data_IF_430800547982
#
_entry.id   IF_430800547982
#
_cell.length_a   1.000
_cell.length_b   1.000
_cell.length_c   1.000
_cell.angle_alpha   90.00
_cell.angle_beta   90.00
_cell.angle_gamma   90.00
#
_symmetry.space_group_name_H-M   'P 1'
#
loop_
_entity.id
_entity.type
_entity.pdbx_description
1 polymer ?
#
# COMPACT_ATOMS: atom_id res chain seq x y z
N UNK A 1 -20.91 -5.15 -20.71
CA UNK A 1 -20.77 -3.69 -21.15
C UNK A 1 -20.62 -2.75 -20.22
N UNK A 2 -20.70 -3.05 -18.81
CA UNK A 2 -20.89 -1.92 -17.79
C UNK A 2 -19.05 -1.24 -16.84
N UNK A 3 -17.99 -1.95 -17.99
CA UNK A 3 -17.13 -1.60 -17.03
C UNK A 3 -16.08 -0.30 -17.77
N UNK A 4 -16.88 0.31 -19.06
CA UNK A 4 -16.00 1.21 -19.91
C UNK A 4 -16.82 2.49 -19.75
N UNK A 5 -17.97 2.48 -19.18
CA UNK A 5 -18.73 3.55 -18.96
C UNK A 5 -18.32 4.01 -17.31
N UNK A 6 -17.67 3.58 -16.31
CA UNK A 6 -17.39 4.01 -15.02
C UNK A 6 -15.73 4.25 -15.25
N UNK A 7 -15.39 4.18 -16.08
CA UNK A 7 -13.95 4.91 -16.28
C UNK A 7 -14.21 6.30 -17.35
N UNK A 8 -14.81 6.04 -18.24
CA UNK A 8 -15.40 7.51 -18.89
C UNK A 8 -15.95 8.60 -17.81
N UNK A 9 -16.47 7.99 -17.16
CA UNK A 9 -17.46 8.61 -16.39
C UNK A 9 -16.31 9.33 -14.82
N UNK A 10 -15.25 8.44 -14.49
CA UNK A 10 -14.12 8.64 -13.69
C UNK A 10 -13.54 9.96 -14.41
N UNK A 11 -13.03 9.36 -14.93
CA UNK A 11 -12.03 10.73 -16.50
C UNK A 11 -12.59 11.59 -16.47
N UNK A 12 -14.39 12.10 -16.51
CA UNK A 12 -14.74 13.24 -16.92
C UNK A 12 -15.43 14.03 -15.44
N UNK A 13 -14.83 13.20 -14.21
CA UNK A 13 -15.07 13.75 -12.94
C UNK A 13 -13.57 14.39 -12.55
N UNK A 14 -12.36 13.49 -13.32
CA UNK A 14 -11.04 13.85 -12.73
C UNK A 14 -11.29 15.03 -13.64
N UNK A 15 -10.79 15.28 -15.15
CA UNK A 15 -10.85 16.04 -15.61
C UNK A 15 -12.20 17.44 -15.16
N UNK A 16 -12.54 17.72 -14.62
CA UNK A 16 -13.53 18.72 -14.26
C UNK A 16 -13.43 20.31 -14.39
N UNK A 17 -14.18 21.20 -14.32
CA UNK A 17 -13.96 22.57 -15.31
C UNK A 17 -13.04 23.39 -14.29
N UNK A 18 -12.67 23.00 -13.44
CA UNK A 18 -11.68 23.71 -12.51
C UNK A 18 -10.16 23.11 -12.69
N UNK A 19 -10.24 22.20 -13.55
CA UNK A 19 -8.76 21.94 -13.78
C UNK A 19 -8.14 22.08 -15.24
N UNK A 20 -9.34 22.63 -16.07
CA UNK A 20 -9.62 22.97 -17.41
C UNK A 20 -8.81 24.61 -17.00
N UNK A 21 -9.18 25.31 -16.30
CA UNK A 21 -8.72 26.81 -15.74
C UNK A 21 -7.37 26.76 -15.42
N UNK A 22 -6.73 25.69 -14.34
CA UNK A 22 -5.39 25.68 -13.97
C UNK A 22 -4.85 25.15 -14.97
N UNK A 23 -5.29 24.44 -16.26
CA UNK A 23 -4.70 24.07 -17.52
C UNK A 23 -4.15 25.28 -18.04
N UNK A 24 -5.13 26.24 -18.60
CA UNK A 24 -5.23 27.27 -19.30
C UNK A 24 -3.97 28.66 -18.48
N UNK A 25 -3.86 28.22 -16.69
CA UNK A 25 -2.84 29.43 -16.09
C UNK A 25 -1.49 28.80 -16.69
N UNK A 26 -1.49 27.57 -16.85
CA UNK A 26 0.37 26.90 -17.12
C UNK A 26 0.66 26.70 -18.48
N UNK A 27 0.11 27.66 -19.03
CA UNK A 27 0.31 28.17 -20.63
C UNK A 27 1.82 28.64 -20.39
N UNK A 28 3.03 28.25 -21.28
CA UNK A 28 3.76 29.27 -21.65
C UNK A 28 4.27 30.27 -22.00
N UNK A 29 3.24 30.95 -22.73
CA UNK A 29 3.18 32.63 -22.28
C UNK A 29 3.25 33.51 -21.15
N UNK A 30 2.00 32.64 -20.46
CA UNK A 30 2.02 33.30 -18.64
C UNK A 30 2.89 32.96 -17.48
N UNK A 31 3.70 32.17 -18.20
CA UNK A 31 5.27 31.18 -17.04
C UNK A 31 6.09 32.35 -16.78
N UNK A 32 6.95 32.49 -15.94
CA UNK A 32 8.39 33.64 -15.93
C UNK A 32 9.50 32.37 -16.22
N UNK A 33 10.50 32.89 -16.98
CA UNK A 33 11.04 32.04 -17.51
C UNK A 33 12.01 30.91 -16.29
N UNK A 34 12.34 31.86 -15.03
CA UNK A 34 12.84 31.08 -13.93
C UNK A 34 11.88 30.20 -13.60
N UNK A 35 10.63 29.73 -13.63
CA UNK A 35 9.98 29.10 -13.28
C UNK A 35 10.14 26.97 -14.58
N UNK A 36 10.01 28.04 -15.34
CA UNK A 36 10.28 26.79 -16.60
C UNK A 36 12.11 26.30 -16.33
N UNK A 37 12.77 26.73 -16.01
CA UNK A 37 13.71 26.50 -16.27
C UNK A 37 14.14 25.21 -14.53
N UNK A 38 13.54 25.77 -13.31
CA UNK A 38 13.11 25.14 -12.26
C UNK A 38 12.33 24.22 -12.69
N UNK A 39 11.28 24.09 -13.29
CA UNK A 39 10.31 23.06 -13.60
C UNK A 39 11.29 21.89 -14.47
N UNK A 40 11.81 22.45 -15.87
CA UNK A 40 12.73 21.83 -16.40
C UNK A 40 13.90 21.02 -15.65
N UNK A 41 14.54 21.14 -14.97
CA UNK A 41 15.33 20.80 -14.18
C UNK A 41 15.35 20.19 -12.95
N UNK A 42 13.95 20.01 -12.52
CA UNK A 42 13.49 19.25 -11.59
C UNK A 42 12.74 17.86 -12.20
N UNK A 43 11.90 18.06 -13.70
CA UNK A 43 11.65 17.30 -14.34
C UNK A 43 12.80 15.92 -15.00
N UNK A 44 14.38 16.67 -15.14
CA UNK A 44 15.23 15.79 -15.55
C UNK A 44 16.21 15.21 -14.11
N UNK A 45 15.98 16.00 -13.02
CA UNK A 45 15.97 15.23 -12.09
C UNK A 45 15.11 13.94 -11.36
N UNK A 46 13.71 14.52 -11.88
CA UNK A 46 12.72 13.24 -11.57
C UNK A 46 12.81 11.65 -12.54
N UNK A 47 13.61 12.27 -14.31
CA UNK A 47 13.76 11.06 -14.37
C UNK A 47 14.76 10.07 -14.23
N UNK A 48 15.90 11.23 -14.09
CA UNK A 48 16.70 10.38 -13.89
C UNK A 48 17.17 9.48 -12.10
N UNK A 49 16.02 10.25 -11.41
CA UNK A 49 15.73 9.12 -10.27
C UNK A 49 15.38 8.10 -10.32
N UNK A 50 13.77 8.01 -11.04
CA UNK A 50 12.70 7.07 -11.22
C UNK A 50 13.78 5.65 -11.53
N UNK A 51 14.02 5.35 -12.22
CA UNK A 51 15.16 4.22 -12.30
C UNK A 51 15.41 3.86 -11.03
N UNK A 52 15.85 4.69 -10.18
CA UNK A 52 16.50 4.11 -8.88
C UNK A 52 15.54 3.85 -8.03
N UNK A 53 14.00 4.49 -7.66
CA UNK A 53 12.84 4.77 -6.72
C UNK A 53 12.02 3.52 -7.09
N UNK A 54 11.96 2.82 -8.57
CA UNK A 54 11.80 1.44 -8.74
C UNK A 54 12.47 0.00 -8.13
N UNK A 55 13.40 -0.23 -8.06
CA UNK A 55 14.23 -0.85 -7.58
C UNK A 55 14.10 -1.21 -5.78
N UNK A 56 14.36 0.43 -5.54
CA UNK A 56 14.18 0.62 -4.11
C UNK A 56 13.10 0.02 -3.29
N UNK A 57 11.48 0.56 -4.18
CA UNK A 57 10.20 0.06 -3.98
C UNK A 57 10.10 -1.50 -3.51
N UNK A 58 10.63 -1.86 -4.48
CA UNK A 58 10.67 -3.41 -5.16
C UNK A 58 11.12 -4.43 -3.87
N UNK A 59 12.89 -3.85 -3.18
CA UNK A 59 13.73 -4.06 -2.47
C UNK A 59 12.77 -4.02 -0.66
N UNK A 60 12.49 -2.96 -0.60
CA UNK A 60 11.15 -2.51 0.68
C UNK A 60 9.90 -3.32 1.03
N UNK A 61 9.59 -3.71 -0.38
CA UNK A 61 8.25 -4.67 -0.24
C UNK A 61 8.41 -5.97 0.05
N UNK A 62 10.18 -6.76 -0.58
CA UNK A 62 10.43 -7.94 -0.40
C UNK A 62 10.65 -7.89 1.00
N UNK A 63 11.64 -6.98 1.46
CA UNK A 63 11.42 -7.05 2.91
C UNK A 63 10.62 -7.03 3.80
N UNK A 64 9.84 -6.68 3.68
CA UNK A 64 8.32 -6.16 4.22
C UNK A 64 8.18 -7.52 4.83
N UNK A 65 7.59 -7.95 3.26
CA UNK A 65 6.87 -9.65 2.92
C UNK A 65 7.36 -10.60 3.60
N UNK A 66 9.38 -10.50 4.09
CA UNK A 66 9.96 -11.73 4.51
C UNK A 66 10.09 -11.40 5.88
N UNK A 67 10.02 -10.04 6.29
CA UNK A 67 9.61 -10.04 7.79
C UNK A 67 8.23 -10.58 8.55
N UNK A 68 7.14 -10.33 7.38
CA UNK A 68 5.82 -10.70 7.67
C UNK A 68 5.98 -12.70 7.75
N UNK A 69 5.94 -13.13 7.06
CA UNK A 69 6.62 -14.11 6.68
C UNK A 69 6.84 -15.01 8.19
N UNK A 70 8.54 -14.99 8.18
CA UNK A 70 9.34 -14.85 9.41
C UNK A 70 8.45 -15.15 11.06
N UNK A 71 7.75 -13.63 10.86
CA UNK A 71 6.82 -14.18 12.14
C UNK A 71 5.45 -14.84 12.07
N UNK A 72 4.94 -15.14 11.12
CA UNK A 72 4.12 -16.59 10.78
C UNK A 72 4.86 -17.73 11.16
N UNK A 73 5.95 -17.91 10.76
CA UNK A 73 6.56 -19.02 11.05
C UNK A 73 6.84 -18.97 12.93
N UNK A 74 7.19 -18.18 13.42
CA UNK A 74 7.89 -18.15 14.73
C UNK A 74 6.41 -18.22 15.60
N UNK A 75 5.06 -17.58 14.77
CA UNK A 75 3.62 -17.84 15.71
C UNK A 75 3.60 -19.27 15.67
N UNK A 76 3.56 -19.95 14.27
CA UNK A 76 3.04 -21.39 13.93
C UNK A 76 3.96 -22.18 15.32
N UNK A 77 5.40 -21.74 15.20
CA UNK A 77 6.18 -22.34 16.18
C UNK A 77 5.73 -22.80 17.48
N UNK A 78 5.13 -21.24 18.13
CA UNK A 78 4.60 -21.23 19.53
C UNK A 78 3.66 -21.84 19.55
N UNK A 79 2.86 -22.38 18.55
CA UNK A 79 1.74 -22.47 18.38
C UNK A 79 1.53 -24.05 18.59
N UNK A 80 2.43 -24.84 18.01
CA UNK A 80 2.61 -26.43 18.00
C UNK A 80 3.60 -26.67 18.91
N UNK A 81 4.19 -25.87 19.73
CA UNK A 81 4.46 -26.25 21.42
C UNK A 81 3.77 -25.98 22.74
N UNK A 82 2.58 -25.58 22.37
CA UNK A 82 1.87 -25.36 23.64
C UNK A 82 0.80 -26.32 22.87
N UNK A 83 0.22 -27.33 23.93
CA UNK A 83 -0.81 -28.34 23.41
C UNK A 83 -2.04 -27.61 23.96
N UNK A 84 -2.30 -26.58 22.04
CA UNK A 84 -3.28 -25.71 22.09
C UNK A 84 -4.56 -26.06 22.01
N UNK A 85 -5.74 -26.38 22.58
CA UNK A 85 -7.20 -27.30 22.23
C UNK A 85 -7.48 -26.98 20.96
N UNK A 86 -7.51 -28.22 19.97
CA UNK A 86 -8.37 -28.29 18.62
C UNK A 86 -9.13 -27.13 18.68
N UNK A 87 -9.94 -26.19 18.90
CA UNK A 87 -10.61 -25.37 18.26
C UNK A 87 -10.01 -23.72 18.48
N UNK A 88 -9.56 -23.33 19.05
CA UNK A 88 -8.41 -22.48 19.15
C UNK A 88 -7.56 -21.91 17.61
N UNK A 89 -6.78 -23.51 17.74
CA UNK A 89 -5.82 -23.29 16.44
C UNK A 89 -6.79 -23.19 14.75
N UNK A 90 -7.67 -23.93 14.85
CA UNK A 90 -8.97 -23.85 13.70
C UNK A 90 -9.32 -22.05 13.36
N UNK A 91 -9.44 -21.01 14.54
CA UNK A 91 -10.16 -19.77 14.83
C UNK A 91 -8.23 -19.15 14.39
N UNK A 92 -7.21 -19.50 14.36
CA UNK A 92 -6.03 -19.56 13.62
C UNK A 92 -5.95 -19.25 12.77
N UNK A 93 -6.36 -20.50 11.94
CA UNK A 93 -6.13 -20.86 10.81
C UNK A 93 -7.22 -20.68 9.76
N UNK A 94 -8.28 -20.67 10.18
CA UNK A 94 -9.36 -20.69 8.95
C UNK A 94 -10.11 -19.78 8.09
N UNK A 95 -9.18 -18.41 8.03
CA UNK A 95 -9.76 -17.19 7.36
C UNK A 95 -8.71 -16.38 7.18
N UNK A 96 -7.90 -16.40 5.62
CA UNK A 96 -7.15 -14.90 5.72
C UNK A 96 -5.85 -15.49 6.36
N UNK A 97 -4.55 -15.51 5.87
CA UNK A 97 -3.43 -15.20 6.44
C UNK A 97 -3.23 -13.33 6.86
N UNK A 98 -3.56 -12.42 6.66
CA UNK A 98 -3.30 -11.21 6.16
C UNK A 98 -3.32 -10.45 7.40
N UNK A 99 -4.06 -11.11 8.82
CA UNK A 99 -4.37 -10.39 10.14
C UNK A 99 -3.46 -11.54 11.34
N UNK A 100 -2.97 -12.57 10.99
CA UNK A 100 -2.69 -13.07 11.90
C UNK A 100 -1.94 -12.76 13.60
N UNK A 101 -1.44 -11.60 13.31
CA UNK A 101 -0.91 -11.06 14.28
C UNK A 101 -2.31 -10.31 15.67
N UNK A 102 -2.93 -10.07 14.89
CA UNK A 102 -4.07 -9.52 15.52
C UNK A 102 -5.34 -10.18 15.97
N UNK A 103 -5.06 -11.25 15.38
CA UNK A 103 -6.06 -12.63 15.86
C UNK A 103 -5.48 -13.32 17.04
N UNK A 104 -3.96 -13.29 17.21
CA UNK A 104 -3.12 -13.70 18.45
C UNK A 104 -3.33 -12.97 19.82
N UNK A 105 -3.49 -11.68 19.08
CA UNK A 105 -3.22 -10.27 20.44
C UNK A 105 -4.92 -10.68 20.53
N UNK A 106 -5.85 -10.75 20.01
CA UNK A 106 -7.51 -11.18 20.27
C UNK A 106 -7.24 -12.77 20.80
N UNK A 107 -6.63 -13.50 20.70
CA UNK A 107 -6.49 -14.98 21.51
C UNK A 107 -6.58 -14.61 22.89
N UNK A 108 -5.05 -14.33 23.15
CA UNK A 108 -4.29 -13.31 24.55
C UNK A 108 -5.39 -12.76 25.40
N UNK A 109 -5.95 -11.92 25.19
CA UNK A 109 -7.17 -11.21 25.47
C UNK A 109 -8.20 -12.36 26.07
N UNK A 110 -9.10 -13.25 25.04
CA UNK A 110 -10.17 -13.88 25.26
C UNK A 110 -9.35 -14.89 26.31
N UNK A 111 -7.92 -15.22 26.37
CA UNK A 111 -7.66 -16.34 27.36
C UNK A 111 -6.90 -15.76 28.42
N UNK A 112 -6.98 -14.36 28.53
CA UNK A 112 -6.78 -13.55 30.11
C UNK A 112 -8.00 -13.41 30.96
N UNK A 113 -9.13 -13.17 29.75
CA UNK A 113 -10.38 -12.73 30.67
C UNK A 113 -11.18 -14.17 31.11
N UNK A 114 -11.06 -15.55 30.11
CA UNK A 114 -12.12 -16.58 30.54
C UNK A 114 -11.12 -17.17 31.22
N UNK A 115 -9.92 -17.11 32.02
CA UNK A 115 -8.90 -18.01 32.38
C UNK A 115 -9.18 -17.10 34.27
#
# INVERSE_FOLDING_TARGET
MAKLTSLHSFFNSFFSPSLKTIFKKFRYENISKNLIENITRTGTFCRTLLPLFIPLSIYQYIRQTDKDRYSEELFLQYVKGEEMNKKDSRFLIENDNKNWRIKYDLYLIDKAVNS
#
